data_IF_864161907218
#
_entry.id   IF_864161907218
#
_cell.length_a   1.000
_cell.length_b   1.000
_cell.length_c   1.000
_cell.angle_alpha   90.00
_cell.angle_beta   90.00
_cell.angle_gamma   90.00
#
_symmetry.space_group_name_H-M   'P 1'
#
loop_
_entity.id
_entity.type
_entity.pdbx_description
1 polymer ?
#
# COMPACT_ATOMS: atom_id res chain seq x y z
N UNK A 1 -2.38 -1.02 2.88
CA UNK A 1 -3.48 0.58 2.72
C UNK A 1 -3.23 0.37 0.36
N UNK A 2 -3.08 -1.01 0.06
CA UNK A 2 -3.77 -1.32 -1.60
C UNK A 2 -5.49 -1.22 -1.28
N UNK A 3 -5.96 0.15 -1.48
CA UNK A 3 -7.68 -0.15 -2.40
C UNK A 3 -8.02 1.42 -1.15
N UNK A 4 -8.23 2.27 -1.40
CA UNK A 4 -8.80 3.54 -1.08
C UNK A 4 -9.90 4.24 -1.49
N UNK A 5 -10.79 4.19 -1.01
CA UNK A 5 -12.27 5.36 -0.55
C UNK A 5 -12.42 5.42 -2.11
N UNK A 6 -12.84 4.29 -2.69
CA UNK A 6 -13.30 4.26 -4.30
C UNK A 6 -11.92 4.83 -5.75
N UNK A 7 -11.33 4.89 -5.09
CA UNK A 7 -9.76 4.65 -5.97
C UNK A 7 -9.98 3.42 -6.73
N UNK A 8 -9.20 3.80 -8.17
CA UNK A 8 -8.94 3.01 -8.95
C UNK A 8 -7.98 1.56 -8.47
N UNK A 9 -7.62 0.55 -8.44
CA UNK A 9 -6.96 0.00 -8.55
C UNK A 9 -5.41 0.35 -8.93
N UNK A 10 -4.93 0.48 -10.14
CA UNK A 10 -4.33 0.87 -10.48
C UNK A 10 -3.55 1.83 -9.97
N UNK A 11 -4.06 3.54 -9.65
CA UNK A 11 -3.93 4.06 -8.77
C UNK A 11 -3.80 4.30 -7.49
N UNK A 12 -4.45 3.53 -6.86
CA UNK A 12 -4.01 2.53 -5.65
C UNK A 12 -2.76 2.25 -5.56
N UNK A 13 -2.16 1.36 -6.55
CA UNK A 13 -1.21 0.56 -6.45
C UNK A 13 -0.05 1.71 -6.83
N UNK A 14 -0.30 2.60 -7.63
CA UNK A 14 0.50 3.82 -7.99
C UNK A 14 1.39 4.41 -6.71
N UNK A 15 -0.04 5.01 -5.70
CA UNK A 15 0.04 5.58 -4.10
C UNK A 15 1.37 4.38 -3.59
N UNK A 16 0.30 3.16 -4.10
CA UNK A 16 1.59 2.33 -3.03
C UNK A 16 2.90 2.29 -2.74
N UNK A 17 3.33 1.80 -3.93
CA UNK A 17 4.25 1.35 -4.39
C UNK A 17 5.73 2.55 -4.30
N UNK A 18 5.17 3.94 -5.16
CA UNK A 18 6.09 4.64 -5.26
C UNK A 18 6.23 6.40 -4.36
N UNK A 19 5.00 6.34 -3.15
CA UNK A 19 5.08 7.50 -2.53
C UNK A 19 5.74 7.31 -1.35
N UNK A 20 5.88 8.38 -0.16
CA UNK A 20 6.36 8.27 1.25
C UNK A 20 4.96 8.17 1.88
N UNK A 21 4.80 7.59 2.98
CA UNK A 21 3.69 7.74 3.60
C UNK A 21 2.88 8.98 3.85
N UNK A 22 3.60 9.99 4.29
CA UNK A 22 3.18 11.55 4.41
C UNK A 22 2.61 12.21 3.12
N UNK A 23 3.00 11.47 1.57
CA UNK A 23 2.57 11.76 0.25
C UNK A 23 1.46 10.96 0.16
N UNK A 24 1.15 10.32 0.63
CA UNK A 24 0.00 9.11 0.54
C UNK A 24 -1.00 9.81 1.60
N UNK A 25 -0.34 10.01 2.77
CA UNK A 25 -1.87 10.95 3.73
C UNK A 25 -2.50 12.12 2.91
N UNK A 26 -1.53 13.04 2.42
CA UNK A 26 -2.19 14.59 2.08
C UNK A 26 -2.46 14.36 0.73
N UNK A 27 -2.48 13.09 -0.23
CA UNK A 27 -3.39 12.71 -1.39
C UNK A 27 -4.69 12.16 -1.13
N UNK A 28 -4.59 11.30 0.01
CA UNK A 28 -5.90 10.60 0.62
C UNK A 28 -6.82 11.79 0.90
N UNK A 29 -6.65 12.57 1.87
CA UNK A 29 -7.06 13.56 2.39
C UNK A 29 -7.63 14.26 0.94
N UNK A 30 -6.71 15.20 0.08
CA UNK A 30 -7.13 15.89 -0.82
C UNK A 30 -8.48 14.89 -1.60
N UNK A 31 -8.25 13.84 -2.45
CA UNK A 31 -9.30 12.89 -2.65
C UNK A 31 -10.53 13.11 -1.76
N UNK A 32 -10.50 12.73 -0.46
CA UNK A 32 -11.69 12.63 0.15
C UNK A 32 -12.17 13.73 0.02
N UNK A 33 -11.69 14.83 0.64
CA UNK A 33 -12.66 16.29 0.25
C UNK A 33 -13.24 16.57 -1.31
N UNK A 34 -12.68 15.88 -1.75
CA UNK A 34 -13.50 16.24 -3.21
C UNK A 34 -14.31 15.01 -3.36
N UNK A 35 -14.60 14.32 -2.89
CA UNK A 35 -15.44 12.76 -3.40
C UNK A 35 -16.14 12.86 -2.05
N UNK A 36 -15.57 13.05 -0.91
CA UNK A 36 -16.92 12.85 0.78
C UNK A 36 -18.34 13.46 0.56
N UNK A 37 -19.14 12.96 0.74
CA UNK A 37 -21.19 12.84 0.23
C UNK A 37 -21.38 14.05 1.60
N UNK A 38 -20.64 14.54 2.76
CA UNK A 38 -20.49 15.13 4.09
C UNK A 38 -19.30 15.62 4.77
N UNK A 39 -19.24 16.74 4.99
CA UNK A 39 -18.10 17.19 6.06
C UNK A 39 -17.55 16.62 7.35
N UNK A 40 -18.88 15.63 7.98
CA UNK A 40 -19.04 15.05 8.89
C UNK A 40 -18.42 13.62 8.81
N UNK A 41 -18.47 13.03 7.31
CA UNK A 41 -17.54 12.07 6.68
C UNK A 41 -16.28 12.36 6.11
N UNK A 42 -15.61 13.38 6.05
CA UNK A 42 -14.05 14.13 6.19
C UNK A 42 -13.63 13.71 7.46
N UNK A 43 -14.10 14.50 8.51
CA UNK A 43 -14.11 14.86 9.37
C UNK A 43 -13.63 12.71 10.26
N UNK A 44 -14.66 11.98 10.17
CA UNK A 44 -14.20 10.77 10.67
C UNK A 44 -13.10 10.01 10.14
N UNK A 45 -12.63 10.52 8.86
CA UNK A 45 -11.87 9.61 7.99
C UNK A 45 -10.24 10.36 8.57
N UNK A 46 -10.39 11.91 8.72
CA UNK A 46 -9.17 12.36 9.29
C UNK A 46 -8.47 11.99 10.59
N UNK A 47 -9.53 11.91 11.20
CA UNK A 47 -9.67 11.14 12.81
C UNK A 47 -8.78 9.82 12.54
N UNK A 48 -9.45 8.78 11.75
CA UNK A 48 -8.56 7.63 11.53
C UNK A 48 -7.18 7.82 10.68
N UNK A 49 -7.01 8.53 10.27
CA UNK A 49 -6.05 8.93 9.40
C UNK A 49 -5.04 9.58 10.22
N UNK A 50 -5.23 10.55 11.39
CA UNK A 50 -4.38 10.82 12.33
C UNK A 50 -3.60 9.57 13.12
N UNK A 51 -4.81 8.98 13.52
CA UNK A 51 -4.72 7.32 14.30
C UNK A 51 -3.29 6.27 13.52
N UNK A 52 -3.99 6.67 12.46
CA UNK A 52 -2.66 5.95 11.02
C UNK A 52 -0.91 6.24 11.23
N UNK A 53 -1.76 7.53 11.28
CA UNK A 53 -0.15 8.33 10.65
C UNK A 53 0.65 7.97 11.90
N UNK A 54 -0.04 8.09 13.66
CA UNK A 54 0.65 8.17 14.63
C UNK A 54 0.97 6.84 14.87
N UNK A 55 0.15 5.62 14.46
CA UNK A 55 0.64 4.14 14.86
C UNK A 55 1.72 3.79 13.64
N UNK A 56 1.82 4.23 12.55
CA UNK A 56 2.81 4.07 11.53
C UNK A 56 4.40 5.01 12.16
N UNK A 57 4.03 6.07 12.78
CA UNK A 57 5.78 6.86 13.69
C UNK A 57 5.97 5.02 14.67
N UNK A 58 4.93 4.80 15.38
CA UNK A 58 5.39 3.94 16.34
C UNK A 58 6.06 2.54 15.87
N UNK A 59 5.18 2.61 14.43
CA UNK A 59 5.85 0.81 13.34
C UNK A 59 7.24 1.40 12.94
N UNK A 60 7.61 2.49 12.61
CA UNK A 60 8.80 2.98 12.30
C UNK A 60 9.61 2.96 13.55
N UNK A 61 9.52 3.12 14.96
CA UNK A 61 9.95 3.45 16.16
C UNK A 61 10.57 1.82 16.36
N UNK A 62 9.47 0.88 15.82
CA UNK A 62 10.09 -0.44 16.97
C UNK A 62 10.37 -1.67 15.29
N UNK A 63 9.83 -1.01 14.08
CA UNK A 63 10.27 -1.94 13.32
C UNK A 63 11.99 -1.77 12.52
N UNK A 64 12.43 -0.98 12.80
CA UNK A 64 13.39 -0.41 12.15
C UNK A 64 14.70 -0.27 13.45
N UNK A 65 14.54 -0.99 14.60
CA UNK A 65 15.34 -0.97 15.52
C UNK A 65 15.70 -2.47 15.62
N UNK A 66 17.03 -2.85 16.35
CA UNK A 66 17.67 -4.09 16.35
C UNK A 66 17.08 -4.36 18.00
N UNK A 67 17.05 -5.70 18.01
CA UNK A 67 16.24 -5.88 19.38
C UNK A 67 17.97 -7.37 19.88
N UNK A 68 18.01 -7.11 21.44
CA UNK A 68 18.59 -7.66 22.04
C UNK A 68 18.23 -8.32 23.08
N UNK A 69 18.91 -9.83 23.85
CA UNK A 69 18.18 -9.66 24.70
C UNK A 69 19.57 -10.02 25.70
N UNK A 70 19.37 -9.79 27.43
CA UNK A 70 20.85 -9.85 27.82
C UNK A 70 20.33 -11.28 28.58
N UNK A 71 21.77 -12.04 28.38
CA UNK A 71 21.83 -13.66 28.79
C UNK A 71 21.52 -13.82 29.72
N UNK A 72 22.00 -13.06 31.35
CA UNK A 72 21.67 -13.26 32.58
C UNK A 72 20.61 -12.36 33.15
N UNK A 73 20.06 -10.95 32.88
CA UNK A 73 19.01 -10.85 33.08
C UNK A 73 17.61 -10.71 32.02
N UNK A 74 17.46 -11.57 31.13
CA UNK A 74 16.70 -11.99 30.43
C UNK A 74 15.77 -10.46 30.27
N UNK A 75 16.56 -9.17 30.07
CA UNK A 75 15.68 -7.77 29.67
C UNK A 75 16.84 -7.75 27.95
N UNK A 76 15.01 -6.90 27.43
CA UNK A 76 15.26 -6.72 26.21
C UNK A 76 15.67 -5.37 26.12
N UNK A 77 16.56 -5.55 24.95
CA UNK A 77 17.15 -3.79 24.96
C UNK A 77 16.80 -3.74 23.28
N UNK A 78 16.06 -2.34 23.16
CA UNK A 78 16.31 -1.72 21.75
C UNK A 78 17.29 -0.88 21.23
N UNK A 79 18.26 -1.41 20.25
CA UNK A 79 19.11 -0.27 19.57
C UNK A 79 18.18 0.42 18.12
N UNK A 80 18.69 1.48 18.84
CA UNK A 80 18.24 2.49 17.11
C UNK A 80 19.65 3.32 16.70
N UNK A 81 19.62 3.55 15.89
CA UNK A 81 20.92 3.74 14.63
C UNK A 81 20.35 4.74 13.83
N UNK A 82 20.83 6.45 13.99
CA UNK A 82 20.73 7.71 13.59
C UNK A 82 21.99 7.41 12.97
N UNK A 83 22.21 7.93 11.49
CA UNK A 83 22.94 8.63 10.54
C UNK A 83 22.75 10.09 9.67
N UNK A 84 21.96 10.76 10.85
CA UNK A 84 21.94 12.01 10.16
C UNK A 84 23.21 12.83 9.88
N UNK A 85 24.07 13.10 9.36
CA UNK A 85 25.24 14.31 10.01
C UNK A 85 26.07 13.75 10.82
N UNK A 86 26.09 12.56 11.63
CA UNK A 86 27.13 12.09 12.58
C UNK A 86 26.02 10.89 13.13
N UNK A 87 26.73 9.73 13.21
CA UNK A 87 26.56 8.02 13.77
C UNK A 87 26.37 8.45 15.44
N UNK A 88 24.82 8.35 15.34
CA UNK A 88 24.42 7.95 17.10
C UNK A 88 23.43 6.99 17.22
N UNK A 89 23.96 6.00 17.94
CA UNK A 89 23.27 4.73 18.60
C UNK A 89 22.73 5.07 20.20
N UNK A 90 22.01 4.49 20.01
CA UNK A 90 20.62 4.93 21.25
C UNK A 90 20.46 3.10 22.01
N UNK A 91 20.96 2.79 22.86
CA UNK A 91 20.30 1.54 23.56
C UNK A 91 19.21 2.32 24.93
N UNK A 92 18.11 1.36 24.49
CA UNK A 92 16.98 1.79 25.53
C UNK A 92 17.08 0.47 25.58
N UNK A 93 15.97 -0.03 27.52
CA UNK A 93 15.58 -1.09 27.86
C UNK A 93 13.99 -0.86 27.46
N UNK A 94 13.31 -1.95 26.87
CA UNK A 94 11.69 -2.19 26.74
C UNK A 94 11.14 -3.85 26.93
N UNK A 95 10.18 -3.30 28.02
CA UNK A 95 9.67 -4.27 28.07
C UNK A 95 8.69 -5.13 27.27
N UNK A 96 8.31 -6.41 27.27
CA UNK A 96 7.15 -7.07 26.14
C UNK A 96 6.25 -6.46 26.32
N UNK A 97 5.56 -5.91 27.45
CA UNK A 97 3.98 -5.03 28.08
C UNK A 97 4.32 -3.98 26.77
N UNK A 98 5.38 -3.06 26.56
CA UNK A 98 5.91 -2.11 26.01
C UNK A 98 5.58 -2.12 24.54
N UNK A 99 6.02 -3.41 24.14
CA UNK A 99 5.89 -4.07 22.91
C UNK A 99 4.46 -4.46 22.31
N UNK A 100 4.06 -5.25 23.07
CA UNK A 100 2.40 -5.65 22.43
C UNK A 100 1.87 -4.67 23.12
N UNK A 101 1.69 -3.52 23.43
CA UNK A 101 0.96 -2.14 23.32
C UNK A 101 1.09 -1.71 22.10
N UNK A 102 2.42 -1.25 21.97
CA UNK A 102 2.44 -0.74 20.45
C UNK A 102 2.13 -1.95 19.18
N UNK A 103 2.25 -2.79 19.41
CA UNK A 103 1.43 -3.54 18.10
C UNK A 103 -0.02 -3.24 18.42
N UNK A 104 -0.58 -3.52 19.51
CA UNK A 104 -2.22 -3.68 19.92
C UNK A 104 -2.47 -2.23 18.95
N UNK A 105 -1.85 -0.94 19.40
CA UNK A 105 -2.21 0.34 18.97
C UNK A 105 -2.33 0.51 17.22
N UNK A 106 -1.15 -0.54 16.56
CA UNK A 106 -0.92 -0.28 14.92
C UNK A 106 -1.52 -1.06 14.90
N UNK A 107 -2.55 -2.35 15.73
CA UNK A 107 -3.69 -3.01 14.76
C UNK A 107 -4.70 -2.69 15.14
N UNK A 108 -5.27 -1.55 16.26
CA UNK A 108 -6.63 -0.85 16.07
C UNK A 108 -6.33 0.52 15.12
N UNK A 109 -5.44 0.93 14.94
CA UNK A 109 -5.69 1.70 13.94
C UNK A 109 -5.59 1.24 12.63
N UNK A 110 -5.24 0.09 11.88
CA UNK A 110 -5.28 -0.27 10.81
C UNK A 110 -6.88 -0.95 10.50
N UNK A 111 -7.44 -2.02 11.63
CA UNK A 111 -9.27 -1.93 12.40
C UNK A 111 -9.70 -0.91 11.96
N UNK A 112 -9.89 0.02 12.56
CA UNK A 112 -10.45 1.24 12.51
C UNK A 112 -11.14 1.48 11.17
N UNK A 113 -10.19 1.55 10.11
CA UNK A 113 -9.85 1.71 9.00
C UNK A 113 -10.67 0.61 7.79
N UNK A 114 -10.63 -0.51 8.50
CA UNK A 114 -11.06 -1.61 7.65
C UNK A 114 -12.18 -1.47 8.47
N UNK A 115 -12.92 -1.29 8.90
CA UNK A 115 -14.21 -1.04 9.85
C UNK A 115 -14.84 -0.17 8.87
N UNK A 116 -14.27 1.32 8.86
CA UNK A 116 -14.70 2.07 8.25
C UNK A 116 -15.18 2.05 6.84
N UNK A 117 -14.13 1.18 6.49
CA UNK A 117 -14.29 0.81 4.65
C UNK A 117 -15.77 -0.09 5.02
N UNK A 118 -15.62 -0.85 5.39
CA UNK A 118 -16.77 -2.15 5.51
C UNK A 118 -17.94 -0.98 5.88
N UNK A 119 -18.18 -0.43 6.45
CA UNK A 119 -19.46 0.42 7.15
C UNK A 119 -19.96 1.10 5.93
N UNK A 120 -19.11 1.66 5.42
CA UNK A 120 -19.40 2.59 3.81
C UNK A 120 -19.19 2.03 2.96
N UNK A 121 -19.14 0.61 2.45
CA UNK A 121 -19.44 0.01 1.05
C UNK A 121 -17.92 0.56 0.38
N UNK A 122 -16.90 0.90 0.92
CA UNK A 122 -15.79 1.61 0.58
C UNK A 122 -14.42 0.62 -0.11
N UNK A 123 -15.23 -0.44 -0.78
CA UNK A 123 -14.08 -1.43 -1.44
C UNK A 123 -13.51 -1.44 -2.72
N UNK A 124 -12.67 -1.72 -3.01
CA UNK A 124 -11.93 -2.35 -4.12
C UNK A 124 -12.79 -2.04 -5.36
N UNK A 125 -12.57 -0.99 -6.17
CA UNK A 125 -12.94 -0.49 -7.32
C UNK A 125 -11.75 -0.80 -8.50
N UNK A 126 -12.02 -2.45 -8.61
CA UNK A 126 -11.26 -2.99 -9.76
C UNK A 126 -11.73 -2.73 -11.19
N UNK A 127 -10.51 -1.31 -11.96
CA UNK A 127 -10.88 -1.42 -13.11
C UNK A 127 -11.53 -2.66 -14.12
N UNK A 128 -12.80 -2.26 -15.03
CA UNK A 128 -12.79 -4.24 -15.59
C UNK A 128 -11.93 -3.68 -17.17
N UNK A 129 -11.29 -2.56 -17.29
CA UNK A 129 -10.61 -1.98 -18.34
C UNK A 129 -9.56 -1.63 -18.34
N UNK A 130 -8.49 -1.76 -18.75
CA UNK A 130 -7.14 -0.86 -19.00
C UNK A 130 -6.56 0.62 -19.41
N UNK A 131 -6.72 1.13 -18.71
CA UNK A 131 -6.82 2.63 -19.30
C UNK A 131 -5.87 3.29 -20.60
N UNK A 132 -5.06 1.88 -21.32
CA UNK A 132 -4.25 2.33 -22.20
C UNK A 132 -5.00 1.18 -22.82
N UNK A 133 -5.24 0.70 -24.16
CA UNK A 133 -5.42 -0.07 -24.85
C UNK A 133 -3.91 -0.21 -25.39
N UNK A 134 -3.17 -1.33 -25.73
CA UNK A 134 -2.02 -1.41 -26.28
C UNK A 134 -2.27 -1.20 -27.70
N UNK A 135 -1.66 -0.10 -28.48
CA UNK A 135 -1.52 0.07 -29.75
C UNK A 135 -0.93 -0.96 -30.14
N UNK A 136 -0.19 -2.11 -29.85
CA UNK A 136 1.03 -3.12 -30.62
C UNK A 136 0.08 -4.08 -30.42
N UNK A 137 -0.96 -4.34 -29.88
CA UNK A 137 -1.73 -6.05 -30.09
C UNK A 137 -2.58 -5.82 -31.12
N UNK A 138 -2.88 -4.30 -31.30
CA UNK A 138 -4.25 -4.33 -32.55
C UNK A 138 -3.37 -4.30 -33.90
N UNK A 139 -2.49 -4.45 -34.19
CA UNK A 139 -1.47 -4.43 -35.27
C UNK A 139 -1.13 -6.15 -35.73
N UNK A 140 -1.29 -6.40 -34.38
CA UNK A 140 -0.38 -8.11 -34.58
C UNK A 140 -1.96 -9.24 -35.14
N UNK A 141 -3.08 -8.56 -35.42
CA UNK A 141 -3.93 -9.00 -36.03
C UNK A 141 -4.16 -8.96 -37.09
N UNK A 142 -3.40 -7.93 -38.12
CA UNK A 142 -3.38 -8.09 -39.37
C UNK A 142 -2.92 -9.41 -40.23
N UNK A 143 -3.50 -10.08 -40.31
CA UNK A 143 -3.19 -11.55 -40.96
C UNK A 143 -1.89 -10.70 -42.27
N UNK A 144 -0.90 -11.96 -41.90
CA UNK A 144 -0.41 -11.34 -43.32
C UNK A 144 -1.15 -12.62 -44.33
N UNK A 145 -0.83 -11.59 -44.97
CA UNK A 145 -1.94 -12.21 -46.57
C UNK A 145 -1.40 -13.67 -46.84
N UNK A 146 -2.64 -14.73 -47.44
CA UNK A 146 -2.62 -15.94 -47.29
C UNK A 146 -1.14 -16.34 -48.30
N UNK A 147 -0.25 -17.18 -47.67
CA UNK A 147 0.35 -17.69 -48.73
C UNK A 147 -0.46 -18.62 -50.04
N UNK A 148 -0.43 -17.98 -51.50
CA UNK A 148 -0.76 -18.46 -52.46
C UNK A 148 -0.59 -19.98 -52.41
N UNK A 149 -1.97 -20.88 -52.53
CA UNK A 149 -2.08 -21.81 -53.32
C UNK A 149 -1.12 -22.40 -54.86
N UNK A 150 -0.08 -23.07 -54.05
CA UNK A 150 0.54 -23.78 -55.12
C UNK A 150 -0.52 -24.74 -56.32
N UNK A 151 -0.46 -24.85 -56.82
CA UNK A 151 -1.43 -25.81 -58.18
C UNK A 151 -0.78 -27.01 -58.10
N UNK A 152 -1.18 -28.62 -57.46
CA UNK A 152 -0.85 -29.43 -57.62
C UNK A 152 -1.34 -30.14 -58.85
N UNK A 153 -0.12 -30.02 -59.40
CA UNK A 153 -0.56 -31.18 -61.06
C UNK A 153 -0.65 -32.47 -60.78
N UNK A 154 -2.24 -33.09 -60.86
CA UNK A 154 -2.36 -34.32 -61.09
C UNK A 154 -1.58 -34.78 -62.24
N UNK A 155 -1.27 -36.09 -62.21
CA UNK A 155 0.05 -36.61 -63.18
C UNK A 155 -1.27 -38.29 -63.50
N UNK A 156 -2.07 -38.05 -64.22
CA UNK A 156 -2.56 -39.13 -64.16
C UNK A 156 -2.05 -40.65 -64.92
N UNK A 157 -1.98 -41.89 -64.73
CA UNK A 157 -1.24 -43.09 -64.98
C UNK A 157 -0.82 -43.28 -66.17
#
# INVERSE_FOLDING_TARGET
>A
MGIVLGVDNIETEALGTHMSFPMKDDIIRSILELNAPSASFVDEVDDILDDIRDAMQLRNIVAHNEFAIHPETAEIFSLRIKARGSLQSELKKVTAEELLETADQIYRAGMSLQDFMLKNHLGPRFRRTSPRASESRTKSKASPARLSTVPIIEMEA
#
